data_IF_027622239477
#
_entry.id   IF_027622239477
#
_cell.length_a   1.000
_cell.length_b   1.000
_cell.length_c   1.000
_cell.angle_alpha   90.00
_cell.angle_beta   90.00
_cell.angle_gamma   90.00
#
_symmetry.space_group_name_H-M   'P 1'
#
loop_
_entity.id
_entity.type
_entity.pdbx_description
1 polymer ?
#
# COMPACT_ATOMS: atom_id res chain seq x y z
N UNK A 1 -12.26 -17.88 -1.28
CA UNK A 1 -11.55 -17.15 -2.16
C UNK A 1 -12.94 -16.87 -3.15
N UNK A 2 -13.14 -15.86 -3.56
CA UNK A 2 -14.14 -15.53 -4.93
C UNK A 2 -13.94 -15.32 -5.91
N UNK A 3 -14.82 -15.77 -6.71
CA UNK A 3 -14.05 -15.95 -8.49
C UNK A 3 -15.40 -15.51 -8.95
N UNK A 4 -15.55 -14.69 -10.16
CA UNK A 4 -16.39 -14.24 -10.89
C UNK A 4 -16.78 -15.65 -11.90
N UNK A 5 -18.42 -15.51 -11.78
CA UNK A 5 -19.52 -16.24 -12.68
C UNK A 5 -18.47 -16.86 -13.95
N UNK A 6 -18.00 -16.28 -14.50
CA UNK A 6 -17.85 -17.00 -15.83
C UNK A 6 -16.58 -17.56 -16.11
N UNK A 7 -15.52 -17.39 -14.24
CA UNK A 7 -14.76 -18.64 -14.34
C UNK A 7 -15.31 -19.73 -13.50
N UNK A 8 -16.35 -19.54 -12.48
CA UNK A 8 -16.90 -20.62 -11.73
C UNK A 8 -17.31 -21.44 -12.76
N UNK A 9 -18.23 -21.20 -13.84
CA UNK A 9 -18.79 -22.25 -15.37
C UNK A 9 -17.95 -22.47 -16.34
N UNK A 10 -16.50 -23.05 -15.96
CA UNK A 10 -15.66 -23.10 -16.60
C UNK A 10 -14.54 -24.14 -15.70
N UNK A 11 -14.67 -25.35 -15.98
CA UNK A 11 -14.00 -26.09 -15.10
C UNK A 11 -12.59 -25.99 -14.94
N UNK A 12 -12.15 -25.84 -16.29
CA UNK A 12 -10.50 -25.70 -16.69
C UNK A 12 -9.65 -24.26 -15.97
N UNK A 13 -10.50 -23.41 -15.94
CA UNK A 13 -10.51 -22.01 -15.23
C UNK A 13 -10.84 -21.93 -13.88
N UNK A 14 -11.62 -22.80 -13.43
CA UNK A 14 -11.87 -23.00 -11.65
C UNK A 14 -9.92 -23.63 -11.30
N UNK A 15 -9.90 -24.66 -11.68
CA UNK A 15 -8.76 -25.93 -11.41
C UNK A 15 -7.91 -24.99 -11.61
N UNK A 16 -7.26 -23.82 -12.64
CA UNK A 16 -6.17 -22.88 -12.72
C UNK A 16 -5.93 -22.67 -11.81
N UNK A 17 -7.61 -21.43 -11.67
CA UNK A 17 -7.33 -20.91 -10.13
C UNK A 17 -7.10 -21.48 -8.88
N UNK A 18 -7.16 -22.79 -8.47
CA UNK A 18 -7.38 -23.21 -7.34
C UNK A 18 -5.51 -23.68 -7.72
N UNK A 19 -5.34 -24.03 -8.45
CA UNK A 19 -3.40 -24.52 -8.96
C UNK A 19 -2.50 -23.13 -8.42
N UNK A 20 -3.19 -22.39 -8.95
CA UNK A 20 -2.01 -20.80 -8.58
C UNK A 20 -2.50 -20.32 -7.34
N UNK A 21 -3.41 -20.75 -6.50
CA UNK A 21 -3.42 -20.29 -5.04
C UNK A 21 -2.53 -21.70 -4.93
N UNK A 22 -2.63 -22.49 -4.69
CA UNK A 22 -1.91 -23.60 -4.31
C UNK A 22 -0.67 -23.86 -3.60
N UNK A 23 0.17 -23.68 -5.12
CA UNK A 23 1.20 -23.16 -5.65
C UNK A 23 2.05 -22.09 -4.47
N UNK A 24 1.17 -20.49 -4.19
CA UNK A 24 1.70 -19.70 -4.07
C UNK A 24 1.14 -19.89 -2.33
N UNK A 25 0.37 -21.09 -1.50
CA UNK A 25 0.71 -20.82 -0.53
C UNK A 25 1.71 -22.20 -0.53
N UNK A 26 1.82 -23.05 -1.15
CA UNK A 26 2.73 -24.21 -0.94
C UNK A 26 4.61 -22.86 -0.78
N UNK A 27 4.71 -21.88 -1.58
CA UNK A 27 5.94 -21.35 -1.43
C UNK A 27 6.05 -20.39 -0.57
N UNK A 28 4.71 -20.11 0.39
CA UNK A 28 4.36 -19.31 1.47
C UNK A 28 4.11 -19.61 2.71
N UNK A 29 4.75 -21.14 3.24
CA UNK A 29 4.11 -22.02 4.11
C UNK A 29 2.78 -22.18 4.38
N UNK A 30 1.85 -21.92 3.59
CA UNK A 30 0.76 -22.24 4.27
C UNK A 30 -0.03 -20.85 3.56
N UNK A 31 0.35 -19.96 3.16
CA UNK A 31 -0.15 -18.48 2.92
C UNK A 31 0.61 -17.90 1.72
N UNK A 32 -0.68 -17.74 0.47
CA UNK A 32 0.29 -17.00 -0.38
C UNK A 32 1.00 -16.26 -0.54
N UNK A 33 2.43 -16.17 -1.06
CA UNK A 33 3.71 -15.41 -1.01
C UNK A 33 3.42 -13.63 -1.56
N UNK A 34 2.73 -13.54 -2.73
CA UNK A 34 1.88 -12.24 -2.61
C UNK A 34 1.01 -11.75 -2.03
N UNK A 35 0.45 -12.56 -1.61
CA UNK A 35 -0.50 -11.41 -0.39
C UNK A 35 0.13 -11.22 1.09
N UNK A 36 1.25 -11.68 1.76
CA UNK A 36 2.03 -11.29 2.72
C UNK A 36 3.00 -9.63 1.86
N UNK A 37 3.62 -10.13 0.83
CA UNK A 37 4.44 -9.43 0.33
C UNK A 37 3.68 -7.75 0.26
N UNK A 38 2.37 -8.23 -0.30
CA UNK A 38 2.05 -6.81 -0.66
C UNK A 38 0.73 -5.82 0.79
N UNK A 39 0.93 -7.09 1.82
CA UNK A 39 0.56 -6.79 2.94
C UNK A 39 1.64 -5.52 3.63
N UNK A 40 3.26 -6.45 3.86
CA UNK A 40 4.15 -5.80 4.17
C UNK A 40 4.83 -4.61 3.70
N UNK A 41 4.54 -4.40 1.98
CA UNK A 41 4.46 -3.11 1.26
C UNK A 41 3.63 -2.50 1.25
N UNK A 42 2.28 -2.56 2.04
CA UNK A 42 1.02 -1.68 1.52
C UNK A 42 1.29 -0.51 2.77
N UNK A 43 1.85 -1.19 4.11
CA UNK A 43 2.38 -0.32 5.13
C UNK A 43 2.67 0.71 4.67
N UNK A 44 2.08 2.49 5.04
CA UNK A 44 2.58 3.53 5.16
C UNK A 44 3.22 3.90 6.15
N UNK A 45 4.20 4.03 6.35
CA UNK A 45 5.42 4.46 7.46
C UNK A 45 5.34 5.92 8.03
N UNK A 46 5.52 6.07 9.25
CA UNK A 46 5.82 7.89 9.39
C UNK A 46 7.04 8.85 8.67
N UNK A 47 7.71 8.06 8.62
CA UNK A 47 8.60 8.84 7.01
C UNK A 47 8.34 8.64 5.70
N UNK A 48 7.19 7.70 5.53
CA UNK A 48 7.04 7.99 4.06
C UNK A 48 5.99 8.87 4.11
N UNK A 49 5.38 9.25 5.25
CA UNK A 49 4.48 10.42 5.29
C UNK A 49 5.25 11.94 5.42
N UNK A 50 5.83 12.07 5.99
CA UNK A 50 6.99 12.74 6.08
C UNK A 50 7.86 13.35 5.19
N UNK A 51 8.21 12.28 4.40
CA UNK A 51 9.08 12.35 2.77
C UNK A 51 7.99 13.34 1.87
N UNK A 52 6.76 12.56 2.12
CA UNK A 52 5.70 12.92 1.05
C UNK A 52 5.07 14.61 1.19
N UNK A 53 5.27 14.55 2.92
CA UNK A 53 4.71 16.37 2.92
C UNK A 53 6.11 17.02 2.58
N UNK A 54 7.28 16.69 2.84
CA UNK A 54 8.33 17.64 2.13
C UNK A 54 8.21 17.47 0.58
N UNK A 55 8.25 16.35 0.04
CA UNK A 55 8.09 16.73 -1.43
C UNK A 55 6.82 17.59 -1.99
N UNK A 56 5.57 17.45 -1.58
CA UNK A 56 4.55 18.53 -1.63
C UNK A 56 5.07 19.77 -0.83
N UNK A 57 5.74 20.25 -0.27
CA UNK A 57 6.23 21.43 0.43
C UNK A 57 6.93 22.12 -0.87
N UNK A 58 7.92 21.23 -1.28
CA UNK A 58 8.79 21.44 -2.68
C UNK A 58 7.66 21.79 -3.57
N UNK A 59 6.88 21.17 -4.48
CA UNK A 59 6.32 21.58 -5.47
C UNK A 59 5.71 22.90 -5.33
N UNK A 60 4.97 23.09 -4.11
CA UNK A 60 4.52 24.31 -4.24
C UNK A 60 5.46 25.66 -3.75
N UNK A 61 6.69 25.17 -3.06
CA UNK A 61 7.68 26.07 -3.53
C UNK A 61 8.23 26.62 -4.66
N UNK A 62 8.10 25.56 -5.73
CA UNK A 62 7.89 25.40 -7.02
C UNK A 62 7.61 26.72 -7.93
N UNK A 63 5.95 26.62 -7.63
CA UNK A 63 4.52 27.60 -8.35
C UNK A 63 4.68 28.42 -7.03
N UNK A 64 5.89 28.74 -6.19
CA UNK A 64 5.25 30.35 -5.25
C UNK A 64 4.28 30.76 -4.65
N UNK A 65 3.70 29.24 -4.28
CA UNK A 65 2.15 29.38 -3.60
C UNK A 65 2.23 29.69 -2.15
N UNK A 66 2.64 30.67 -1.94
CA UNK A 66 2.40 30.68 -0.17
C UNK A 66 1.54 30.03 0.87
N UNK A 67 2.00 28.62 0.90
CA UNK A 67 0.94 27.94 1.90
C UNK A 67 1.02 27.97 3.60
N UNK A 68 0.54 28.37 4.35
CA UNK A 68 0.41 28.71 5.86
C UNK A 68 0.03 27.06 6.34
N UNK A 69 1.14 26.52 6.25
CA UNK A 69 1.68 25.06 7.02
C UNK A 69 0.31 25.49 8.99
N UNK A 70 -0.69 24.44 8.96
CA UNK A 70 -1.47 24.64 10.60
C UNK A 70 -0.39 24.63 11.76
N UNK A 71 -0.79 25.75 12.36
CA UNK A 71 0.35 25.98 13.42
C UNK A 71 -0.26 24.69 14.50
N UNK A 72 -0.83 23.63 14.55
CA UNK A 72 -1.09 22.29 15.27
C UNK A 72 0.46 21.66 14.72
N UNK A 73 0.97 20.97 13.31
CA UNK A 73 2.03 20.74 12.65
C UNK A 73 3.47 21.61 13.71
N UNK A 74 3.26 22.73 13.37
CA UNK A 74 4.28 23.68 14.01
C UNK A 74 4.27 23.34 15.59
N UNK A 75 3.55 23.31 16.02
CA UNK A 75 3.57 22.75 17.64
C UNK A 75 4.05 21.35 18.43
N UNK A 76 3.06 20.27 17.22
CA UNK A 76 3.79 18.80 17.01
C UNK A 76 5.81 19.37 17.08
N UNK A 77 6.15 19.89 15.95
CA UNK A 77 7.26 19.54 15.31
C UNK A 77 8.30 20.32 16.51
N UNK A 78 7.75 21.49 17.22
CA UNK A 78 8.48 22.33 18.26
C UNK A 78 8.51 21.67 19.46
N UNK A 79 8.03 20.43 19.84
CA UNK A 79 7.42 20.21 21.38
C UNK A 79 8.31 19.64 22.19
N UNK A 80 9.90 19.47 21.05
CA UNK A 80 11.22 19.19 22.28
C UNK A 80 12.28 20.27 22.07
N UNK A 81 11.76 21.10 21.60
CA UNK A 81 12.86 22.32 22.25
C UNK A 81 12.50 23.22 23.38
#
# INVERSE_FOLDING_TARGET
MEIPQWVAENEESVNLAHALVLDQCRRGHGYPVALMEAHEKAVVTTADRENFWGLVELSIADERLNIRSSGKSRSKRLRWV
#
